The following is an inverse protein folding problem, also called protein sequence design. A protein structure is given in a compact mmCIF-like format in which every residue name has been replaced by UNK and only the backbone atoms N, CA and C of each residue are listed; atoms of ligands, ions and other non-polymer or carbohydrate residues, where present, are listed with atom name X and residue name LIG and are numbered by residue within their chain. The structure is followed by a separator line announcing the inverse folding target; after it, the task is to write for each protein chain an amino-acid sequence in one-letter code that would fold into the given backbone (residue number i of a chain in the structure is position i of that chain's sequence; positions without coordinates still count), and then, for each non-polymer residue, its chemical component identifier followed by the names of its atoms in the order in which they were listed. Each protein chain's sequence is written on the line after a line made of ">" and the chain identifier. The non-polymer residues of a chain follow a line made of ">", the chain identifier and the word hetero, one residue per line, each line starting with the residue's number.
data_IF_588290631348
#
_entry.id   IF_588290631348
#
_cell.length_a   1.000
_cell.length_b   1.000
_cell.length_c   1.000
_cell.angle_alpha   90.00
_cell.angle_beta   90.00
_cell.angle_gamma   90.00
#
_symmetry.space_group_name_H-M   'P 1'
#
loop_
_entity.id
_entity.type
_entity.pdbx_description
1 polymer ?
#
# COMPACT_ATOMS: atom_id res chain seq x y z
N UNK A 1 5.50 11.31 -1.54
CA UNK A 1 4.71 11.28 -2.97
C UNK A 1 3.41 12.49 -2.88
N UNK A 2 3.17 13.85 -3.75
CA UNK A 2 2.15 14.81 -2.74
C UNK A 2 0.75 14.41 -4.06
N UNK A 3 -0.01 14.38 -2.89
CA UNK A 3 -1.61 14.55 -3.50
C UNK A 3 -1.77 15.69 -3.70
N UNK A 4 -2.25 15.58 -5.16
CA UNK A 4 -2.37 17.22 -5.33
C UNK A 4 -3.79 16.85 -5.62
N UNK A 5 -4.85 16.98 -4.72
CA UNK A 5 -6.36 17.42 -5.06
C UNK A 5 -7.44 16.99 -4.19
N UNK A 6 -6.86 15.79 -3.65
CA UNK A 6 -8.19 14.87 -3.37
C UNK A 6 -8.31 14.86 -1.65
N UNK A 7 -9.42 14.96 -1.30
CA UNK A 7 -9.52 15.41 0.51
C UNK A 7 -9.97 13.61 0.84
N UNK A 8 -9.47 12.87 1.40
CA UNK A 8 -9.94 12.08 1.79
C UNK A 8 -10.29 11.79 3.58
N UNK A 9 -11.61 11.77 3.84
CA UNK A 9 -12.05 11.54 5.35
C UNK A 9 -13.01 10.13 5.15
N UNK A 10 -11.98 9.69 6.58
CA UNK A 10 -12.42 8.47 6.88
C UNK A 10 -13.86 8.93 7.68
N UNK A 11 -14.86 7.79 7.77
CA UNK A 11 -16.11 7.74 8.41
C UNK A 11 -16.03 6.41 9.24
N UNK A 12 -15.92 6.44 10.33
CA UNK A 12 -16.39 5.41 11.30
C UNK A 12 -14.90 4.58 11.77
N UNK A 13 -14.93 3.38 12.45
CA UNK A 13 -13.72 2.90 12.96
C UNK A 13 -12.84 1.69 11.85
N UNK A 14 -12.32 3.18 10.84
CA UNK A 14 -11.11 3.08 10.14
C UNK A 14 -9.97 3.76 9.95
N UNK A 15 -8.62 3.45 9.31
CA UNK A 15 -8.17 4.55 9.25
C UNK A 15 -7.18 4.93 7.98
N UNK A 16 -7.16 5.92 7.46
CA UNK A 16 -6.52 5.81 6.26
C UNK A 16 -4.90 5.53 6.32
N UNK A 17 -4.83 4.58 5.61
CA UNK A 17 -3.18 3.99 5.26
C UNK A 17 -2.91 4.83 4.17
N UNK A 18 -1.56 5.13 3.79
CA UNK A 18 -0.03 5.10 2.90
C UNK A 18 0.35 4.16 2.17
N UNK A 19 -0.18 3.27 1.74
CA UNK A 19 0.23 1.84 1.69
C UNK A 19 1.90 1.89 1.02
N UNK A 20 2.84 0.83 1.29
CA UNK A 20 3.93 0.52 1.16
C UNK A 20 3.85 -0.11 -0.10
N UNK A 21 4.93 0.30 -0.84
CA UNK A 21 5.53 -0.24 -2.28
C UNK A 21 6.03 -1.34 -1.86
N UNK A 22 5.18 -2.88 -2.42
CA UNK A 22 5.54 -4.11 -2.32
C UNK A 22 7.19 -4.37 -2.74
N UNK A 23 8.14 -5.39 -2.19
CA UNK A 23 9.25 -5.22 -3.33
C UNK A 23 9.11 -6.07 -4.90
N UNK A 24 9.87 -5.04 -5.37
CA UNK A 24 9.88 -5.57 -6.96
C UNK A 24 11.26 -6.84 -7.52
N UNK A 25 11.65 -7.53 -6.23
CA UNK A 25 12.26 -8.99 -6.35
C UNK A 25 11.81 -9.50 -4.76
N UNK A 26 12.36 -10.95 -5.56
CA UNK A 26 12.04 -11.95 -3.94
C UNK A 26 13.65 -11.87 -3.48
N UNK A 27 13.41 -12.61 -1.96
CA UNK A 27 14.89 -12.69 -1.05
C UNK A 27 16.05 -13.00 -2.01
N UNK A 28 15.59 -13.80 -2.98
CA UNK A 28 16.45 -14.85 -4.08
C UNK A 28 16.50 -14.37 -4.94
N UNK A 29 16.40 -12.68 -5.44
CA UNK A 29 16.94 -11.67 -6.20
C UNK A 29 15.81 -12.08 -7.66
N UNK A 30 15.06 -12.95 -7.57
CA UNK A 30 14.08 -12.88 -9.33
C UNK A 30 12.81 -11.66 -9.20
N UNK A 31 12.64 -10.86 -10.12
CA UNK A 31 11.86 -9.96 -10.56
C UNK A 31 10.42 -10.82 -9.91
N UNK A 32 9.21 -10.05 -9.61
CA UNK A 32 8.43 -10.34 -9.05
C UNK A 32 6.99 -9.73 -10.13
N UNK A 33 6.50 -10.50 -10.74
CA UNK A 33 5.51 -10.04 -11.51
C UNK A 33 4.47 -9.46 -10.96
N UNK A 34 3.30 -8.39 -12.16
CA UNK A 34 2.93 -7.68 -11.34
C UNK A 34 1.13 -8.40 -10.45
N UNK A 35 1.11 -10.15 -10.92
CA UNK A 35 -0.09 -10.96 -10.30
C UNK A 35 0.41 -11.01 -9.24
N UNK A 36 1.77 -10.93 -8.92
CA UNK A 36 2.08 -11.38 -7.04
C UNK A 36 1.97 -10.62 -6.44
N UNK A 37 2.47 -9.48 -6.75
CA UNK A 37 1.88 -8.09 -5.95
C UNK A 37 0.11 -7.81 -5.60
N UNK A 38 -0.73 -7.89 -6.28
CA UNK A 38 -1.83 -7.90 -6.61
C UNK A 38 -2.41 -8.78 -5.17
N UNK A 39 -2.04 -10.54 -5.50
CA UNK A 39 -2.17 -11.73 -4.59
C UNK A 39 -1.89 -11.48 -3.31
N UNK A 40 -0.92 -10.71 -2.86
CA UNK A 40 -0.46 -10.52 -1.32
C UNK A 40 -1.56 -10.33 -0.57
N UNK A 41 -2.06 -11.16 0.50
CA UNK A 41 -2.81 -11.58 1.36
C UNK A 41 -3.36 -10.42 2.74
N UNK A 42 -1.79 -9.89 2.76
CA UNK A 42 -1.56 -9.03 3.52
C UNK A 42 -1.05 -7.81 2.70
N UNK A 43 -1.77 -6.39 3.13
CA UNK A 43 -1.12 -4.77 2.55
C UNK A 43 -0.64 -4.38 3.78
N UNK A 44 0.66 -4.21 3.71
CA UNK A 44 0.97 -3.06 4.99
C UNK A 44 0.95 -1.01 4.57
N UNK A 45 1.02 -0.18 5.38
CA UNK A 45 1.25 0.78 5.20
C UNK A 45 1.12 2.03 6.68
N UNK A 46 1.57 3.60 6.23
CA UNK A 46 1.99 4.38 7.01
C UNK A 46 0.28 4.91 7.46
N UNK A 47 -0.32 4.64 8.84
CA UNK A 47 -1.26 5.60 8.80
C UNK A 47 -0.88 6.70 8.64
N UNK A 48 -2.07 7.49 8.08
CA UNK A 48 -1.90 9.27 7.49
C UNK A 48 -3.14 9.79 8.44
N UNK A 49 -4.41 9.25 8.46
CA UNK A 49 -5.48 9.83 9.14
C UNK A 49 -6.01 8.51 10.05
N UNK A 50 -6.44 9.03 11.41
CA UNK A 50 -7.28 8.39 12.15
C UNK A 50 -8.85 8.82 12.26
#
# INVERSE_FOLDING_TARGET
>A
MKHTGRKLIVLGPRVLISPEFGEERTSAGLYLPPTVREKEEVQGGLVIET
#
